data_IF_892477898545
#
_entry.id   IF_892477898545
#
_cell.length_a   1.000
_cell.length_b   1.000
_cell.length_c   1.000
_cell.angle_alpha   90.00
_cell.angle_beta   90.00
_cell.angle_gamma   90.00
#
_symmetry.space_group_name_H-M   'P 1'
#
loop_
_entity.id
_entity.type
_entity.pdbx_description
1 polymer ?
#
# COMPACT_ATOMS: atom_id res chain seq x y z
N UNK A 1 6.91 -0.39 -4.37
CA UNK A 1 7.62 -1.31 -5.50
C UNK A 1 6.02 -1.90 -6.01
N UNK A 2 5.66 -1.34 -6.86
CA UNK A 2 4.99 -1.95 -8.32
C UNK A 2 5.72 -2.75 -9.18
N UNK A 3 5.58 -4.05 -9.39
CA UNK A 3 6.17 -4.32 -10.48
C UNK A 3 5.78 -4.57 -11.46
N UNK A 4 4.24 -3.66 -11.82
CA UNK A 4 3.85 -3.30 -13.20
C UNK A 4 4.42 -2.27 -13.43
N UNK A 5 4.98 -1.14 -12.49
CA UNK A 5 5.57 0.20 -12.69
C UNK A 5 4.17 0.68 -13.02
N UNK A 6 3.06 0.49 -12.55
CA UNK A 6 1.49 1.04 -13.10
C UNK A 6 0.90 2.35 -12.10
N UNK A 7 1.67 2.49 -10.52
CA UNK A 7 1.53 3.52 -9.80
C UNK A 7 2.04 4.79 -10.21
N UNK A 8 1.51 5.64 -10.54
CA UNK A 8 2.71 6.85 -10.86
C UNK A 8 3.24 7.41 -9.52
N UNK A 9 4.41 7.72 -9.70
CA UNK A 9 5.57 8.34 -9.12
C UNK A 9 5.61 10.19 -8.87
N UNK A 10 5.63 10.51 -7.55
CA UNK A 10 5.33 11.92 -7.62
C UNK A 10 4.08 12.32 -6.77
N UNK A 11 3.97 13.78 -6.83
CA UNK A 11 2.98 14.39 -6.23
C UNK A 11 2.02 13.97 -6.98
N UNK A 12 0.12 14.10 -6.32
CA UNK A 12 -1.28 14.31 -6.27
C UNK A 12 -1.11 15.15 -8.05
N UNK A 13 -1.60 14.44 -8.84
CA UNK A 13 -2.20 15.31 -10.52
C UNK A 13 -3.20 16.45 -10.01
N UNK A 14 -3.23 17.07 -9.58
CA UNK A 14 -4.45 18.65 -9.03
C UNK A 14 -5.62 18.65 -10.19
N UNK A 15 -5.07 18.48 -11.20
CA UNK A 15 -6.04 18.66 -12.75
C UNK A 15 -6.64 17.17 -12.55
N UNK A 16 -6.90 16.35 -12.45
CA UNK A 16 -7.72 14.91 -12.46
C UNK A 16 -8.53 15.16 -11.36
N UNK A 17 -9.37 14.30 -11.15
CA UNK A 17 -10.83 14.37 -10.45
C UNK A 17 -9.88 13.44 -9.25
N UNK A 18 -9.05 12.71 -9.58
CA UNK A 18 -8.62 11.31 -8.77
C UNK A 18 -7.23 11.63 -8.65
N UNK A 19 -6.32 12.07 -7.78
CA UNK A 19 -5.18 12.97 -7.77
C UNK A 19 -3.85 11.91 -7.76
N UNK A 20 -4.36 10.24 -7.38
CA UNK A 20 -3.54 9.22 -8.09
C UNK A 20 -3.58 8.40 -9.28
N UNK A 21 -3.86 8.77 -10.37
CA UNK A 21 -4.16 7.77 -11.32
C UNK A 21 -3.34 6.54 -11.60
N UNK A 22 -3.67 5.38 -11.38
CA UNK A 22 -3.61 4.08 -11.75
C UNK A 22 -3.50 3.57 -13.10
N UNK A 23 -2.57 3.22 -14.11
CA UNK A 23 -2.42 2.17 -15.38
C UNK A 23 -3.14 1.38 -14.84
N UNK A 24 -4.18 1.05 -15.56
CA UNK A 24 -4.59 -0.29 -14.77
C UNK A 24 -4.52 -1.43 -15.66
N UNK A 25 -4.04 -1.23 -17.14
CA UNK A 25 -3.90 -2.40 -17.71
C UNK A 25 -2.17 -2.54 -18.15
N UNK A 26 -1.13 -2.08 -17.41
CA UNK A 26 -0.16 -2.19 -17.19
C UNK A 26 -0.04 -2.94 -15.60
N UNK A 27 -1.00 -3.19 -14.40
CA UNK A 27 -1.12 -3.51 -13.34
C UNK A 27 -1.83 -4.79 -14.11
N UNK A 28 -2.98 -5.01 -15.05
CA UNK A 28 -3.56 -6.25 -15.20
C UNK A 28 -2.64 -7.07 -16.06
N UNK A 29 -1.27 -6.45 -16.82
CA UNK A 29 -0.74 -7.17 -17.23
C UNK A 29 -0.10 -7.63 -16.53
N UNK A 30 1.21 -7.12 -15.15
CA UNK A 30 1.49 -7.43 -14.49
C UNK A 30 1.02 -8.64 -13.38
N UNK A 31 -0.70 -9.19 -13.01
CA UNK A 31 -0.92 -10.13 -13.13
C UNK A 31 -1.34 -11.27 -13.65
N UNK A 32 -1.73 -10.97 -15.35
CA UNK A 32 -1.51 -11.99 -16.12
C UNK A 32 -0.08 -12.63 -16.15
N UNK A 33 1.00 -11.89 -15.77
CA UNK A 33 2.00 -12.45 -16.29
C UNK A 33 2.80 -13.44 -14.69
N UNK A 34 2.14 -13.18 -13.34
CA UNK A 34 2.51 -13.58 -12.22
C UNK A 34 1.65 -14.69 -12.46
N UNK A 35 0.14 -14.63 -12.68
CA UNK A 35 -0.52 -15.65 -12.87
C UNK A 35 -1.37 -16.29 -11.21
N UNK A 36 -1.74 -15.19 -10.69
CA UNK A 36 -2.39 -14.90 -9.60
C UNK A 36 -2.59 -13.22 -9.02
N UNK A 37 -3.28 -12.81 -8.45
CA UNK A 37 -3.36 -11.33 -8.05
C UNK A 37 -2.05 -11.13 -7.42
N UNK A 38 -1.60 -9.84 -7.13
CA UNK A 38 -0.46 -9.46 -7.49
C UNK A 38 -0.29 -8.84 -6.18
N UNK A 39 -1.06 -7.89 -5.68
CA UNK A 39 -1.13 -7.40 -4.04
C UNK A 39 -0.04 -6.59 -3.78
N UNK A 40 1.17 -6.65 -4.08
CA UNK A 40 1.97 -6.06 -3.84
C UNK A 40 2.23 -4.45 -3.06
N UNK A 41 1.64 -3.95 -3.76
CA UNK A 41 0.75 -2.31 -3.34
C UNK A 41 0.52 -1.94 -2.12
N UNK A 42 -0.51 -3.17 -1.59
CA UNK A 42 -1.17 -3.34 -0.32
C UNK A 42 -0.21 -4.06 0.52
N UNK A 43 0.38 -5.12 0.40
CA UNK A 43 1.42 -5.48 1.14
C UNK A 43 2.64 -4.73 1.96
N UNK A 44 3.11 -3.82 1.10
CA UNK A 44 4.65 -3.39 1.48
C UNK A 44 3.54 -1.80 1.67
N UNK A 45 2.37 -1.51 1.70
CA UNK A 45 2.07 -0.60 1.96
C UNK A 45 2.04 -0.54 3.69
N UNK A 46 3.17 1.23 4.66
CA UNK A 46 3.34 0.97 6.18
C UNK A 46 2.10 0.58 6.49
N UNK A 47 1.13 1.16 6.11
CA UNK A 47 -0.24 1.20 7.05
C UNK A 47 -1.27 0.16 7.07
N UNK A 48 -0.70 -1.40 6.33
CA UNK A 48 -1.06 -2.16 6.47
C UNK A 48 -0.55 -3.45 7.53
N UNK A 49 -0.14 -2.87 8.13
CA UNK A 49 0.73 -3.34 9.44
C UNK A 49 0.74 -2.66 10.85
N UNK A 50 0.81 -2.94 11.81
CA UNK A 50 1.26 -2.59 12.78
C UNK A 50 0.82 -1.14 13.19
N UNK A 51 -0.17 -0.99 13.02
CA UNK A 51 -0.90 0.75 12.95
C UNK A 51 -1.94 0.43 13.86
N UNK A 52 -2.17 1.40 14.94
CA UNK A 52 -3.62 1.55 15.73
C UNK A 52 -4.37 2.03 14.97
N UNK A 53 -5.90 1.48 14.57
CA UNK A 53 -6.95 2.08 14.11
C UNK A 53 -7.76 3.50 14.75
N UNK A 54 -7.45 3.56 15.91
CA UNK A 54 -8.14 4.39 16.60
C UNK A 54 -6.80 5.67 16.30
N UNK A 55 -5.69 5.69 16.22
CA UNK A 55 -4.54 6.65 15.59
C UNK A 55 -5.09 7.07 14.22
N UNK A 56 -5.08 6.26 13.23
CA UNK A 56 -5.84 6.57 11.74
C UNK A 56 -6.95 7.59 11.97
N UNK A 57 -8.03 6.90 12.62
CA UNK A 57 -9.08 7.62 12.64
C UNK A 57 -9.25 9.14 13.46
N UNK A 58 -8.00 9.50 14.02
CA UNK A 58 -7.80 10.67 14.54
C UNK A 58 -7.35 11.64 14.03
N UNK A 59 -6.62 10.97 12.89
CA UNK A 59 -5.93 12.04 12.24
C UNK A 59 -6.41 12.26 10.72
N UNK A 60 -7.47 11.70 10.24
CA UNK A 60 -8.48 12.58 9.85
C UNK A 60 -7.48 12.43 7.99
N UNK A 61 -8.25 13.48 7.60
CA UNK A 61 -7.24 14.23 6.12
C UNK A 61 -6.17 15.38 6.82
N UNK A 62 -5.52 15.03 8.08
CA UNK A 62 -4.23 15.92 8.18
C UNK A 62 -2.79 15.31 7.63
N UNK A 63 -2.46 16.01 6.84
CA UNK A 63 -0.91 15.40 6.42
C UNK A 63 0.13 14.93 7.24
N UNK A 64 0.18 16.34 8.40
CA UNK A 64 1.50 16.10 9.10
C UNK A 64 1.01 14.64 10.09
N UNK A 65 -0.32 14.61 10.52
CA UNK A 65 -0.66 13.37 11.33
C UNK A 65 -0.28 12.41 10.62
N UNK A 66 -0.62 11.99 9.36
CA UNK A 66 -0.33 10.24 8.93
C UNK A 66 1.09 10.64 8.33
N UNK A 67 2.15 11.86 8.40
CA UNK A 67 3.77 11.72 8.50
C UNK A 67 4.29 11.09 9.59
N UNK A 68 3.83 11.28 11.14
CA UNK A 68 3.64 11.02 12.05
C UNK A 68 3.35 9.32 12.13
N UNK A 69 2.36 9.17 11.96
CA UNK A 69 2.19 7.98 12.02
C UNK A 69 2.86 6.72 10.99
N UNK A 70 3.18 7.60 9.86
CA UNK A 70 3.84 6.76 8.97
C UNK A 70 5.87 6.55 8.98
N UNK A 71 6.05 7.85 10.24
CA UNK A 71 7.37 7.72 11.02
C UNK A 71 7.54 6.67 12.19
N UNK A 72 6.38 6.73 12.58
CA UNK A 72 6.05 5.38 13.79
C UNK A 72 6.23 4.36 13.53
N UNK A 73 5.30 4.03 12.35
CA UNK A 73 5.17 2.64 11.93
C UNK A 73 6.56 2.53 11.21
N UNK A 74 7.85 2.79 11.23
CA UNK A 74 8.82 1.96 10.84
C UNK A 74 9.05 2.48 9.37
N UNK A 75 8.04 3.85 8.52
CA UNK A 75 8.23 4.58 7.02
C UNK A 75 8.49 3.49 6.10
N UNK A 76 8.82 4.52 5.55
CA UNK A 76 8.24 3.84 3.25
C UNK A 76 8.93 2.43 3.26
N UNK A 77 10.16 1.92 3.97
CA UNK A 77 11.02 1.12 3.63
C UNK A 77 11.05 -0.12 4.49
N UNK A 78 9.65 0.02 5.35
CA UNK A 78 9.46 -1.12 6.43
C UNK A 78 9.36 -2.30 5.58
N UNK A 79 9.99 -4.05 6.01
CA UNK A 79 10.13 -5.23 5.54
C UNK A 79 8.28 -5.67 5.22
N UNK A 80 7.85 -5.73 4.28
CA UNK A 80 6.70 -6.42 4.14
C UNK A 80 6.36 -8.00 5.36
N UNK A 81 5.69 -8.04 5.94
CA UNK A 81 5.14 -8.61 6.63
C UNK A 81 5.16 -10.34 6.16
N UNK A 82 5.85 -11.41 6.84
CA UNK A 82 5.58 -12.89 6.25
C UNK A 82 4.85 -13.49 7.43
N UNK A 83 4.11 -13.87 7.14
CA UNK A 83 3.49 -15.32 8.01
C UNK A 83 3.71 -16.59 7.73
N UNK A 84 4.88 -17.21 8.25
CA UNK A 84 4.93 -18.39 7.82
C UNK A 84 4.26 -19.72 8.30
N UNK A 85 3.36 -18.99 9.36
CA UNK A 85 2.37 -19.82 10.05
C UNK A 85 0.72 -19.84 9.17
N UNK A 86 1.14 -21.61 8.80
CA UNK A 86 -0.22 -21.86 8.34
C UNK A 86 -1.91 -21.77 9.12
N UNK A 87 -2.94 -20.81 8.62
CA UNK A 87 -3.53 -20.65 9.99
C UNK A 87 -4.37 -22.12 10.25
N UNK A 88 -5.18 -21.66 11.46
CA UNK A 88 -5.53 -22.96 11.82
C UNK A 88 -6.74 -23.98 11.02
N UNK A 89 -7.48 -23.34 9.81
CA UNK A 89 -7.95 -23.82 9.35
C UNK A 89 -7.63 -24.63 8.42
N UNK A 90 -6.36 -24.72 7.68
CA UNK A 90 -5.71 -25.14 6.76
C UNK A 90 -5.23 -26.82 7.72
N UNK A 91 -4.80 -26.75 8.87
CA UNK A 91 -4.60 -27.79 9.88
C UNK A 91 -5.39 -28.93 9.69
#
# INVERSE_FOLDING_TARGET
HCPGRAIPGGGPDERAPVSWVLDAEKCYQAWRRMGTDCGVCISTCPFTSGIDWADLERAGSDPAAHEKILSASGGRDMPRPFDPEPPLWWR
#
